data_IF_532664839723
#
_entry.id   IF_532664839723
#
_cell.length_a   1.000
_cell.length_b   1.000
_cell.length_c   1.000
_cell.angle_alpha   90.00
_cell.angle_beta   90.00
_cell.angle_gamma   90.00
#
_symmetry.space_group_name_H-M   'P 1'
#
loop_
_entity.id
_entity.type
_entity.pdbx_description
1 polymer ?
#
# COMPACT_ATOMS: atom_id res chain seq x y z
N UNK A 1 12.02 -20.15 12.24
CA UNK A 1 12.10 -18.71 11.90
C UNK A 1 10.61 -18.40 12.34
N UNK A 2 10.23 -17.87 13.80
CA UNK A 2 8.75 -16.98 13.45
C UNK A 2 8.83 -15.74 12.18
N UNK A 3 7.70 -16.21 11.63
CA UNK A 3 6.89 -15.21 10.51
C UNK A 3 5.86 -14.75 11.01
N UNK A 4 5.46 -13.32 10.04
CA UNK A 4 4.31 -13.10 10.18
C UNK A 4 3.44 -13.96 9.65
N UNK A 5 1.82 -14.39 9.96
CA UNK A 5 0.78 -15.20 10.07
C UNK A 5 0.45 -15.43 8.53
N UNK A 6 0.38 -14.31 8.12
CA UNK A 6 -0.56 -13.84 6.72
C UNK A 6 0.86 -14.50 5.70
N UNK A 7 2.06 -14.71 6.24
CA UNK A 7 2.98 -14.91 4.50
C UNK A 7 3.57 -15.99 5.24
N UNK A 8 2.75 -17.11 6.49
CA UNK A 8 3.16 -18.35 6.31
C UNK A 8 3.89 -19.12 5.16
N UNK A 9 2.54 -19.19 4.13
CA UNK A 9 3.08 -19.62 2.70
C UNK A 9 4.00 -18.79 1.93
N UNK A 10 4.34 -18.27 2.18
CA UNK A 10 5.51 -17.22 1.50
C UNK A 10 6.42 -18.28 0.78
N UNK A 11 7.50 -18.27 -0.43
CA UNK A 11 8.87 -18.41 -0.37
C UNK A 11 9.56 -17.58 -0.15
N UNK A 12 10.45 -17.44 0.99
CA UNK A 12 11.34 -16.52 1.08
C UNK A 12 12.84 -17.17 0.47
N UNK A 13 13.84 -16.19 0.20
CA UNK A 13 14.98 -16.32 -0.41
C UNK A 13 15.95 -17.31 0.60
N UNK A 14 16.89 -17.69 0.47
CA UNK A 14 18.00 -18.62 1.80
C UNK A 14 18.51 -17.60 2.56
N UNK A 15 18.38 -17.31 3.64
CA UNK A 15 19.19 -16.36 4.81
C UNK A 15 20.69 -16.51 4.36
N UNK A 16 21.06 -17.70 4.17
CA UNK A 16 22.44 -17.80 4.18
C UNK A 16 23.06 -17.60 3.16
N UNK A 17 22.38 -17.05 1.89
CA UNK A 17 22.72 -16.37 0.60
C UNK A 17 23.57 -15.39 0.39
N UNK A 18 24.50 -15.82 -0.76
CA UNK A 18 25.77 -15.10 -0.70
C UNK A 18 25.37 -13.36 -0.74
N UNK A 19 25.99 -12.96 0.22
CA UNK A 19 25.91 -11.09 0.35
C UNK A 19 26.60 -10.59 -1.15
N UNK A 20 25.88 -9.45 -1.39
CA UNK A 20 26.45 -8.80 -3.01
C UNK A 20 27.97 -7.98 -2.89
N UNK A 21 28.74 -7.43 -3.11
CA UNK A 21 30.15 -7.18 -3.42
C UNK A 21 29.71 -5.49 -2.74
N UNK A 22 30.29 -5.22 -1.65
CA UNK A 22 30.56 -3.89 -1.34
C UNK A 22 30.51 -2.72 -2.31
N UNK A 23 30.25 -1.73 -2.35
CA UNK A 23 29.34 -1.19 -1.60
C UNK A 23 27.89 -1.38 -1.39
N UNK A 24 27.51 -1.94 -2.39
CA UNK A 24 25.38 -2.30 -2.71
C UNK A 24 25.22 -3.17 -1.34
N UNK A 25 24.04 -2.25 -0.99
CA UNK A 25 23.40 -3.12 0.15
C UNK A 25 21.80 -3.78 -0.41
N UNK A 26 21.34 -4.88 0.32
CA UNK A 26 20.29 -5.96 -0.47
C UNK A 26 19.47 -6.53 0.66
N UNK A 27 18.17 -6.42 0.38
CA UNK A 27 17.24 -6.73 1.10
C UNK A 27 16.26 -7.77 0.46
N UNK A 28 15.17 -8.25 0.85
CA UNK A 28 14.23 -9.56 -0.19
C UNK A 28 12.85 -8.77 0.66
N UNK A 29 11.83 -8.16 -0.90
CA UNK A 29 10.59 -7.32 0.14
C UNK A 29 9.53 -8.25 0.65
N UNK A 30 9.84 -10.03 0.31
CA UNK A 30 9.39 -10.82 1.08
C UNK A 30 9.30 -11.23 2.17
N UNK A 31 10.96 -11.21 2.24
CA UNK A 31 11.37 -11.43 3.85
C UNK A 31 11.17 -10.15 4.53
N UNK A 32 11.20 -9.07 4.30
CA UNK A 32 11.02 -7.58 5.02
C UNK A 32 9.73 -7.50 5.50
N UNK A 33 8.59 -8.14 4.63
CA UNK A 33 7.37 -8.02 5.30
C UNK A 33 7.03 -9.09 5.29
N UNK A 34 7.71 -10.39 5.76
CA UNK A 34 7.42 -11.45 6.84
C UNK A 34 8.13 -11.30 8.22
N UNK A 35 8.68 -10.04 8.35
CA UNK A 35 8.84 -10.33 9.96
C UNK A 35 8.26 -10.36 11.14
N UNK A 36 8.44 -10.96 12.08
CA UNK A 36 7.54 -10.55 13.11
C UNK A 36 7.44 -9.89 13.89
N UNK A 37 6.34 -8.76 14.36
CA UNK A 37 5.68 -7.72 14.55
C UNK A 37 5.22 -6.77 13.22
N UNK A 38 5.47 -7.19 12.10
CA UNK A 38 5.20 -6.39 10.95
C UNK A 38 3.67 -5.91 11.16
N UNK A 39 2.71 -5.40 10.57
CA UNK A 39 1.49 -4.96 10.88
C UNK A 39 0.97 -5.13 9.09
N UNK A 40 -0.49 -6.00 8.72
CA UNK A 40 -1.19 -5.60 7.76
C UNK A 40 -1.50 -4.59 7.29
N UNK A 41 -1.15 -4.01 6.02
CA UNK A 41 -1.63 -2.90 5.35
C UNK A 41 -0.92 -1.80 5.42
N UNK A 42 0.42 -2.12 6.48
CA UNK A 42 1.32 -1.02 6.34
C UNK A 42 2.40 -0.54 5.12
N UNK A 43 1.68 0.54 4.72
CA UNK A 43 2.91 1.38 3.77
C UNK A 43 4.16 1.69 4.33
N UNK A 44 4.53 0.15 4.11
CA UNK A 44 6.06 0.22 3.91
C UNK A 44 7.15 1.07 3.18
N UNK A 45 7.91 2.50 3.66
CA UNK A 45 8.47 2.84 2.51
C UNK A 45 9.70 2.18 2.67
N UNK A 46 10.38 1.80 1.38
CA UNK A 46 11.35 0.94 1.28
C UNK A 46 12.78 1.25 0.38
N UNK A 47 12.49 2.33 -0.42
CA UNK A 47 13.55 3.31 -0.97
C UNK A 47 12.72 4.64 -1.05
N UNK A 48 13.79 6.02 -0.74
CA UNK A 48 13.99 7.00 -1.48
C UNK A 48 14.35 7.66 -1.84
N UNK A 49 13.56 8.72 -2.93
CA UNK A 49 14.94 9.57 -3.71
C UNK A 49 14.01 11.12 -3.71
N UNK A 50 14.30 12.07 -2.76
CA UNK A 50 13.38 13.42 -2.07
C UNK A 50 12.08 12.93 -1.64
N UNK A 51 11.26 13.17 -2.14
CA UNK A 51 9.65 13.42 -2.05
C UNK A 51 9.27 11.78 -2.71
N UNK A 52 10.04 11.88 -3.84
CA UNK A 52 9.35 10.11 -4.74
C UNK A 52 9.42 9.09 -3.65
N UNK A 53 8.81 8.04 -3.85
CA UNK A 53 9.67 6.66 -2.87
C UNK A 53 9.00 5.74 -3.41
N UNK A 54 9.38 4.07 -3.42
CA UNK A 54 8.60 3.23 -3.44
C UNK A 54 8.01 2.94 -1.82
N UNK A 55 6.57 2.31 -2.12
CA UNK A 55 6.05 1.48 -0.66
C UNK A 55 6.04 0.11 -1.06
N UNK A 56 5.83 -0.70 -0.33
CA UNK A 56 5.45 -2.16 -0.09
C UNK A 56 4.71 -2.68 0.87
N UNK A 57 3.34 -2.30 0.47
CA UNK A 57 2.28 -3.05 1.56
C UNK A 57 2.24 -4.51 1.60
N UNK A 58 1.80 -5.01 2.45
CA UNK A 58 0.78 -6.58 2.67
C UNK A 58 -0.23 -6.08 2.48
N UNK A 59 -1.39 -6.97 2.14
CA UNK A 59 -2.87 -6.87 2.31
C UNK A 59 -3.39 -8.26 2.34
N UNK A 60 -4.00 -8.96 3.27
CA UNK A 60 -4.42 -10.03 3.06
C UNK A 60 -5.55 -10.43 2.52
N UNK A 61 -6.00 -9.78 1.99
CA UNK A 61 -7.05 -9.24 0.69
C UNK A 61 -6.44 -8.04 -0.07
N UNK A 62 -6.91 -8.07 -1.10
CA UNK A 62 -6.98 -6.78 -1.77
C UNK A 62 -7.47 -5.29 -1.10
N UNK A 63 -6.04 -4.57 -0.80
CA UNK A 63 -5.93 -3.03 -0.11
C UNK A 63 -7.23 -2.44 0.22
N UNK A 64 -8.25 -2.93 0.94
CA UNK A 64 -9.56 -2.13 0.81
C UNK A 64 -9.88 -1.02 1.87
N UNK A 65 -8.85 -0.04 1.50
CA UNK A 65 -9.47 1.34 1.30
C UNK A 65 -9.33 2.17 0.15
N UNK A 66 -10.28 2.65 -0.36
CA UNK A 66 -9.64 3.97 -1.28
C UNK A 66 -8.96 5.02 -0.42
N UNK A 67 -7.79 5.64 -1.48
CA UNK A 67 -7.35 6.35 -1.22
C UNK A 67 -7.22 7.42 -2.22
N UNK A 68 -7.40 8.74 -1.86
CA UNK A 68 -7.35 9.92 -3.12
C UNK A 68 -5.95 10.37 -3.43
N UNK A 69 -4.97 10.01 -4.16
CA UNK A 69 -3.76 9.75 -4.83
C UNK A 69 -3.45 11.55 -4.81
N UNK A 70 -2.57 11.57 -4.04
CA UNK A 70 -1.16 12.83 -4.17
C UNK A 70 -0.20 13.33 -5.31
N UNK A 71 0.00 11.84 -5.99
CA UNK A 71 0.64 11.74 -6.75
C UNK A 71 0.15 10.85 -8.06
N UNK A 72 0.50 10.37 -9.26
CA UNK A 72 0.44 9.65 -9.89
C UNK A 72 0.77 8.07 -9.05
N UNK A 73 0.40 6.99 -8.98
CA UNK A 73 0.86 6.11 -8.56
C UNK A 73 0.86 4.83 -9.20
N UNK A 74 2.28 4.08 -9.45
CA UNK A 74 2.29 2.99 -10.17
C UNK A 74 2.41 2.12 -9.64
N UNK A 75 1.87 1.36 -9.74
CA UNK A 75 1.72 0.00 -8.81
C UNK A 75 2.03 -1.73 -9.84
N UNK A 76 2.76 -2.69 -9.00
CA UNK A 76 3.01 -3.50 -9.26
C UNK A 76 2.73 -4.46 -8.35
N UNK A 77 1.60 -5.76 -8.56
CA UNK A 77 1.61 -6.87 -7.81
C UNK A 77 2.95 -7.79 -8.19
N UNK A 78 3.61 -7.81 -6.77
CA UNK A 78 4.87 -9.06 -6.75
C UNK A 78 4.96 -9.98 -6.34
N UNK A 79 5.29 -10.89 -7.23
CA UNK A 79 5.27 -12.75 -6.51
C UNK A 79 6.13 -13.30 -5.32
N UNK A 80 4.67 -13.89 -4.59
CA UNK A 80 4.75 -14.34 -3.26
C UNK A 80 5.58 -15.73 -2.77
N UNK A 81 5.77 -16.55 -4.46
CA UNK A 81 6.12 -17.43 -4.30
C UNK A 81 5.04 -19.06 -3.95
N UNK A 82 3.77 -18.47 -3.85
CA UNK A 82 2.73 -19.09 -3.46
C UNK A 82 1.98 -19.12 -4.88
N UNK A 83 2.04 -20.41 -5.50
CA UNK A 83 1.25 -20.06 -7.01
C UNK A 83 0.00 -19.63 -6.57
N UNK A 84 -1.27 -20.04 -5.49
CA UNK A 84 -2.43 -19.65 -5.64
C UNK A 84 -2.45 -18.26 -5.36
N UNK A 85 -1.93 -17.41 -4.60
CA UNK A 85 -1.72 -16.20 -4.28
C UNK A 85 -1.13 -15.27 -5.54
N UNK A 86 -0.59 -15.93 -6.25
CA UNK A 86 0.53 -15.41 -7.57
C UNK A 86 -0.56 -15.24 -9.02
N UNK A 87 -2.26 -16.14 -8.88
CA UNK A 87 -2.44 -16.40 -9.80
C UNK A 87 -4.31 -15.60 -8.78
N UNK A 88 -4.43 -15.19 -8.16
CA UNK A 88 -5.14 -14.20 -7.64
C UNK A 88 -5.01 -13.04 -8.79
N UNK A 89 -6.53 -12.66 -9.52
CA UNK A 89 -6.31 -10.79 -10.26
C UNK A 89 -7.02 -10.08 -9.65
N UNK A 90 -6.03 -9.36 -8.61
CA UNK A 90 -7.64 -8.54 -7.97
C UNK A 90 -7.94 -7.44 -9.26
N UNK A 91 -9.08 -6.80 -9.02
CA UNK A 91 -9.91 -5.99 -9.85
C UNK A 91 -10.07 -4.91 -9.15
N UNK A 92 -9.47 -3.85 -9.17
CA UNK A 92 -9.44 -2.27 -9.03
C UNK A 92 -10.24 -1.54 -9.85
N UNK A 93 -11.05 -0.39 -8.99
CA UNK A 93 -11.58 0.88 -9.87
C UNK A 93 -10.74 1.87 -9.58
N UNK A 94 -11.48 2.95 -10.57
CA UNK A 94 -10.76 3.87 -10.01
C UNK A 94 -12.45 5.14 -10.50
N UNK A 95 -12.66 5.98 -9.46
CA UNK A 95 -13.75 6.52 -8.89
C UNK A 95 -13.19 8.43 -8.99
N UNK A 96 -14.05 9.13 -9.56
CA UNK A 96 -14.14 10.30 -9.41
C UNK A 96 -13.98 11.17 -7.12
N UNK A 97 -13.26 11.27 -7.10
CA UNK A 97 -13.17 11.84 -5.76
C UNK A 97 -14.59 12.64 -5.32
N UNK A 98 -14.80 13.54 -6.14
CA UNK A 98 -15.73 14.27 -5.67
C UNK A 98 -17.47 14.10 -5.61
N UNK A 99 -17.35 13.00 -6.66
CA UNK A 99 -19.16 12.40 -6.77
C UNK A 99 -18.92 10.75 -6.26
N UNK A 100 -18.15 10.54 -6.08
CA UNK A 100 -17.87 9.16 -6.01
C UNK A 100 -18.36 8.20 -7.15
N UNK A 101 -18.38 8.48 -8.38
CA UNK A 101 -18.68 7.22 -9.24
C UNK A 101 -17.75 6.95 -9.96
N UNK A 102 -18.25 5.13 -10.42
CA UNK A 102 -17.11 4.79 -10.97
C UNK A 102 -16.55 5.16 -12.42
N UNK A 103 -15.20 5.67 -12.74
CA UNK A 103 -15.16 6.00 -13.92
C UNK A 103 -14.31 4.89 -14.75
N UNK A 104 -13.08 4.12 -14.00
CA UNK A 104 -12.57 3.00 -14.37
C UNK A 104 -12.41 1.97 -13.54
N UNK A 105 -11.79 1.30 -14.31
CA UNK A 105 -11.40 -0.04 -13.73
C UNK A 105 -10.75 -1.41 -14.49
N UNK A 106 -9.53 -1.99 -14.33
CA UNK A 106 -8.49 -2.85 -14.32
C UNK A 106 -8.75 -4.36 -13.74
N UNK A 107 -8.68 -5.12 -13.99
CA UNK A 107 -7.97 -6.16 -13.46
C UNK A 107 -6.49 -6.45 -13.52
N UNK A 108 -5.70 -6.94 -12.27
CA UNK A 108 -3.77 -7.07 -12.68
C UNK A 108 -3.82 -8.18 -12.21
N UNK A 109 -2.56 -8.76 -12.54
CA UNK A 109 -1.80 -10.05 -12.78
C UNK A 109 -0.93 -9.43 -11.94
N UNK A 110 0.33 -10.74 -11.10
CA UNK A 110 1.27 -10.54 -10.93
C UNK A 110 1.90 -10.21 -11.81
N UNK A 111 2.87 -9.33 -11.48
CA UNK A 111 3.86 -8.38 -12.46
C UNK A 111 3.42 -7.96 -13.50
N UNK A 112 2.17 -7.59 -13.29
CA UNK A 112 2.14 -6.31 -14.26
C UNK A 112 1.59 -4.84 -13.32
N UNK A 113 2.41 -4.11 -14.27
CA UNK A 113 1.91 -2.65 -13.47
C UNK A 113 0.59 -2.16 -14.07
N UNK A 114 0.28 -0.99 -13.59
CA UNK A 114 -1.37 -0.15 -13.37
C UNK A 114 -0.97 0.98 -13.29
N UNK A 115 -1.36 2.77 -13.59
CA UNK A 115 -1.46 3.32 -12.97
C UNK A 115 -2.44 3.66 -12.40
N UNK A 116 -2.70 4.23 -11.38
CA UNK A 116 -3.70 4.84 -11.02
C UNK A 116 -3.19 6.26 -10.63
N UNK A 117 -4.40 7.27 -11.41
CA UNK A 117 -4.28 8.45 -11.47
C UNK A 117 -4.58 9.54 -10.56
N UNK A 118 -3.33 10.30 -10.45
CA UNK A 118 -3.42 11.63 -9.11
C UNK A 118 -5.14 11.91 -9.90
N UNK A 119 -5.19 12.42 -8.30
CA UNK A 119 -6.57 13.02 -7.36
C UNK A 119 -7.64 12.25 -7.54
N UNK A 120 -7.63 10.21 -8.27
CA UNK A 120 -9.07 9.72 -8.09
C UNK A 120 -8.65 8.81 -7.26
N UNK A 121 -10.16 8.26 -6.82
CA UNK A 121 -10.02 7.21 -5.25
C UNK A 121 -9.70 6.27 -6.44
N UNK A 122 -9.51 4.90 -5.67
CA UNK A 122 -9.30 4.04 -6.34
C UNK A 122 -9.50 2.63 -5.44
N UNK A 123 -10.73 2.04 -5.82
CA UNK A 123 -10.96 0.89 -4.77
C UNK A 123 -10.90 -0.36 -5.32
N UNK A 124 -9.91 -1.26 -4.80
CA UNK A 124 -9.80 -3.25 -4.78
C UNK A 124 -11.13 -3.57 -4.91
N UNK A 125 -11.82 -4.41 -5.96
CA UNK A 125 -13.01 -4.12 -6.13
C UNK A 125 -14.10 -5.63 -5.13
N UNK A 126 -15.29 -5.48 -5.29
CA UNK A 126 -16.38 -6.35 -4.97
C UNK A 126 -16.62 -5.82 -3.68
N UNK A 127 -16.03 -5.32 -2.57
CA UNK A 127 -16.47 -5.05 -1.40
C UNK A 127 -16.72 -3.53 -1.04
N UNK A 128 -17.96 -2.81 -1.64
CA UNK A 128 -17.98 -1.68 -1.71
C UNK A 128 -19.42 -1.36 -0.51
N UNK A 129 -19.36 -0.21 0.62
CA UNK A 129 -21.04 -0.20 1.23
C UNK A 129 -21.66 -0.37 0.02
N UNK A 130 -22.67 -1.48 0.60
CA UNK A 130 -22.97 -1.31 1.87
C UNK A 130 -22.49 -2.88 1.86
N UNK A 131 -21.44 -3.74 1.41
CA UNK A 131 -20.94 -4.92 1.46
C UNK A 131 -19.95 -5.26 2.92
N UNK A 132 -19.63 -5.83 3.86
CA UNK A 132 -19.26 -6.13 4.77
C UNK A 132 -18.21 -7.39 4.39
N UNK A 133 -17.28 -8.05 4.26
CA UNK A 133 -16.16 -8.86 3.89
C UNK A 133 -16.49 -9.91 5.52
N UNK A 134 -16.87 -11.24 5.01
CA UNK A 134 -16.38 -11.88 6.49
C UNK A 134 -15.45 -11.92 7.12
N UNK A 135 -15.92 -12.16 8.50
CA UNK A 135 -14.56 -11.95 9.31
C UNK A 135 -13.12 -13.43 8.87
N UNK A 136 -12.58 -13.39 8.13
CA UNK A 136 -11.31 -14.56 7.73
C UNK A 136 -10.95 -14.67 9.44
N UNK A 137 -11.24 -15.97 9.72
CA UNK A 137 -10.40 -16.28 10.74
C UNK A 137 -9.09 -16.01 11.02
N UNK A 138 -8.57 -16.02 12.79
CA UNK A 138 -7.21 -15.88 12.82
C UNK A 138 -6.26 -17.00 11.88
N UNK A 139 -5.26 -16.76 11.29
CA UNK A 139 -4.70 -17.99 11.07
C UNK A 139 -4.77 -18.17 9.50
N UNK A 140 -6.07 -18.09 9.18
CA UNK A 140 -6.48 -18.32 7.71
C UNK A 140 -5.93 -17.28 6.62
N UNK A 141 -6.13 -16.41 6.88
CA UNK A 141 -5.61 -14.73 6.44
C UNK A 141 -4.00 -15.48 5.70
N UNK A 142 -4.04 -14.46 4.25
CA UNK A 142 -2.99 -14.81 2.79
C UNK A 142 -2.58 -13.73 2.87
N UNK A 143 -1.53 -12.81 2.31
CA UNK A 143 -1.23 -11.68 1.95
C UNK A 143 -0.92 -11.56 0.54
N UNK A 144 -1.24 -10.86 -0.45
CA UNK A 144 -0.44 -10.16 -1.65
C UNK A 144 0.68 -9.50 -1.22
N UNK A 145 1.67 -9.39 -2.49
CA UNK A 145 2.50 -8.46 -2.21
C UNK A 145 2.52 -7.40 -3.18
N UNK A 146 2.73 -6.00 -2.58
CA UNK A 146 2.71 -4.97 -3.64
C UNK A 146 3.63 -3.98 -3.53
N UNK A 147 4.15 -3.27 -4.28
CA UNK A 147 5.13 -2.50 -5.04
C UNK A 147 4.16 -1.43 -5.39
N UNK A 148 4.25 -0.20 -4.51
CA UNK A 148 3.84 1.02 -5.06
C UNK A 148 5.15 2.17 -5.25
N UNK A 149 4.77 2.91 -6.45
CA UNK A 149 6.06 4.23 -6.60
C UNK A 149 5.39 5.27 -7.12
N UNK A 150 5.43 5.84 -5.96
CA UNK A 150 4.31 7.53 -5.57
C UNK A 150 5.47 8.50 -5.47
N UNK A 151 4.68 10.06 -5.00
CA UNK A 151 5.62 11.09 -3.93
C UNK A 151 4.48 10.77 -2.45
N UNK A 152 5.45 11.36 -1.77
CA UNK A 152 4.72 11.90 -0.33
C UNK A 152 4.18 12.78 -0.23
N UNK A 153 4.26 13.97 -1.07
CA UNK A 153 3.74 14.92 -1.39
C UNK A 153 2.57 15.51 -2.04
N UNK A 154 1.46 16.05 -2.58
CA UNK A 154 1.03 16.76 -4.16
C UNK A 154 2.06 17.13 -4.85
N UNK A 155 2.28 16.07 -5.77
CA UNK A 155 2.64 15.99 -7.43
C UNK A 155 1.85 16.09 -8.27
N UNK A 156 1.48 16.73 -8.83
CA UNK A 156 0.97 16.77 -9.87
C UNK A 156 1.42 15.70 -11.15
N UNK A 157 0.42 14.95 -12.17
CA UNK A 157 0.89 13.99 -12.89
C UNK A 157 1.93 14.64 -14.13
N UNK A 158 2.82 14.34 -14.35
CA UNK A 158 3.72 14.53 -15.62
C UNK A 158 3.53 14.48 -16.82
N UNK A 159 3.33 15.17 -17.83
CA UNK A 159 2.95 15.52 -18.92
C UNK A 159 3.90 14.33 -20.38
N UNK A 160 5.20 14.27 -20.01
CA UNK A 160 5.75 13.20 -20.22
C UNK A 160 5.90 11.28 -19.66
N UNK A 161 4.54 11.14 -18.97
CA UNK A 161 4.21 10.10 -18.36
C UNK A 161 3.63 9.07 -19.44
N UNK A 162 4.12 7.49 -19.02
CA UNK A 162 4.06 6.69 -19.97
C UNK A 162 2.48 6.33 -19.79
N UNK A 163 1.69 6.61 -20.70
CA UNK A 163 0.24 6.45 -20.80
C UNK A 163 -0.05 5.33 -22.06
N UNK A 164 -0.20 3.91 -21.74
CA UNK A 164 0.07 2.85 -22.56
C UNK A 164 -0.88 1.53 -21.95
N UNK A 165 -1.12 1.03 -22.84
CA UNK A 165 -1.71 -0.53 -22.42
C UNK A 165 -1.11 -1.01 -23.48
N UNK A 166 -0.40 -1.83 -22.72
CA UNK A 166 0.22 -3.26 -23.25
C UNK A 166 -0.43 -4.03 -24.12
N UNK A 167 0.28 -4.87 -24.73
CA UNK A 167 -0.44 -5.89 -25.88
C UNK A 167 -1.02 -7.33 -25.17
N UNK A 168 -2.34 -7.30 -25.72
CA UNK A 168 -3.10 -8.28 -25.31
C UNK A 168 -3.68 -8.17 -23.54
N UNK A 169 -3.53 -6.87 -23.49
CA UNK A 169 -4.17 -5.88 -22.00
C UNK A 169 -5.54 -4.97 -22.08
N UNK A 170 -5.78 -4.83 -23.57
CA UNK A 170 -7.03 -4.21 -23.98
C UNK A 170 -8.27 -4.53 -23.71
N UNK A 171 -8.27 -5.58 -23.33
CA UNK A 171 -9.36 -6.23 -22.01
C UNK A 171 -9.96 -5.96 -21.01
N UNK A 172 -8.65 -5.87 -20.49
CA UNK A 172 -8.60 -5.94 -18.90
C UNK A 172 -9.05 -4.57 -18.55
N UNK A 173 -9.28 -3.50 -19.13
CA UNK A 173 -9.73 -2.64 -18.56
C UNK A 173 -11.33 -1.90 -19.17
N UNK A 174 -11.99 -1.74 -18.30
CA UNK A 174 -13.09 -1.00 -18.61
C UNK A 174 -13.55 0.21 -17.91
N UNK A 175 -14.24 1.30 -18.59
CA UNK A 175 -14.67 2.64 -18.35
C UNK A 175 -14.15 3.81 -18.94
N UNK A 176 -14.28 4.98 -18.81
CA UNK A 176 -14.12 6.15 -19.65
C UNK A 176 -12.86 6.28 -20.18
N UNK A 177 -12.20 6.49 -21.13
CA UNK A 177 -11.54 6.70 -21.78
C UNK A 177 -10.88 8.09 -21.42
N UNK A 178 -11.60 8.90 -21.30
CA UNK A 178 -10.87 10.26 -20.54
C UNK A 178 -9.68 9.71 -19.52
N UNK A 179 -9.86 8.92 -18.36
CA UNK A 179 -9.67 8.63 -17.54
C UNK A 179 -7.94 8.46 -17.86
N UNK A 180 -6.97 9.04 -17.25
CA UNK A 180 -5.63 8.55 -17.70
C UNK A 180 -5.31 7.32 -17.32
N UNK A 181 -4.81 6.00 -18.43
CA UNK A 181 -4.67 4.55 -17.48
C UNK A 181 -3.34 4.58 -18.20
N UNK A 182 -2.79 3.57 -17.51
CA UNK A 182 -1.43 2.24 -17.84
C UNK A 182 -1.49 1.06 -17.49
N UNK A 183 -1.22 0.34 -18.36
CA UNK A 183 -1.33 -1.27 -18.01
C UNK A 183 -0.60 -1.83 -18.98
N UNK A 184 0.37 -2.33 -18.18
CA UNK A 184 1.25 -3.16 -18.79
C UNK A 184 2.57 -4.68 -18.07
N UNK A 185 2.41 -5.44 -19.01
CA UNK A 185 2.69 -6.86 -18.57
C UNK A 185 4.49 -7.06 -18.34
N UNK A 186 4.50 -6.38 -16.72
CA UNK A 186 6.22 -6.62 -16.85
C UNK A 186 7.33 -7.99 -17.89
N UNK A 187 6.40 -9.07 -17.61
CA UNK A 187 7.37 -10.24 -18.33
C UNK A 187 7.39 -9.77 -19.49
N UNK A 188 6.76 -9.32 -20.55
CA UNK A 188 6.63 -9.44 -22.02
C UNK A 188 7.01 -7.49 -22.44
N UNK A 189 7.15 -6.57 -21.72
CA UNK A 189 7.18 -5.46 -21.96
C UNK A 189 9.25 -5.31 -22.40
N UNK A 190 9.54 -4.87 -23.22
CA UNK A 190 10.70 -4.31 -23.70
C UNK A 190 11.28 -3.41 -22.65
N UNK A 191 13.01 -3.44 -22.27
CA UNK A 191 13.47 -2.31 -21.38
C UNK A 191 13.08 -0.64 -22.07
N UNK A 192 12.98 0.02 -20.71
CA UNK A 192 12.63 1.34 -20.76
C UNK A 192 11.71 1.87 -19.62
N UNK A 193 11.44 3.28 -19.46
CA UNK A 193 10.50 3.75 -18.48
C UNK A 193 9.10 3.69 -18.99
N UNK A 194 8.83 2.71 -17.56
CA UNK A 194 7.29 2.01 -17.26
C UNK A 194 6.61 3.37 -16.28
N UNK A 195 7.39 3.98 -15.60
CA UNK A 195 6.53 4.90 -14.81
C UNK A 195 7.12 6.26 -14.80
N UNK A 196 6.62 7.14 -14.29
CA UNK A 196 7.34 8.48 -13.95
C UNK A 196 6.45 9.10 -12.49
N UNK A 197 7.18 9.66 -11.91
CA UNK A 197 6.40 10.62 -10.81
C UNK A 197 7.50 12.04 -10.40
N UNK A 198 7.15 12.85 -10.02
CA UNK A 198 7.99 14.28 -9.60
C UNK A 198 8.91 13.63 -9.86
N UNK A 199 10.66 13.98 -9.77
CA UNK A 199 11.98 14.37 -10.27
C UNK A 199 12.28 12.69 -10.81
N UNK A 200 11.81 11.92 -10.10
CA UNK A 200 11.99 10.72 -10.66
C UNK A 200 11.31 9.60 -11.67
N UNK A 201 12.37 8.45 -12.40
CA UNK A 201 11.43 7.74 -12.70
C UNK A 201 11.63 6.05 -12.30
N UNK A 202 10.89 4.98 -12.89
CA UNK A 202 10.80 3.21 -12.99
C UNK A 202 10.81 3.23 -14.33
N UNK A 203 12.37 2.12 -14.40
CA UNK A 203 12.64 2.26 -15.54
C UNK A 203 12.77 0.12 -15.60
N UNK A 204 12.15 -0.68 -16.80
CA UNK A 204 11.92 -1.86 -16.84
C UNK A 204 13.54 -2.05 -17.60
N UNK A 205 13.92 -3.15 -16.37
CA UNK A 205 15.52 -3.62 -17.48
C UNK A 205 15.04 -5.19 -17.73
N UNK A 206 15.50 -5.37 -19.25
CA UNK A 206 15.22 -7.15 -19.31
C UNK A 206 17.34 -7.56 -19.65
N UNK A 207 17.39 -8.62 -19.02
CA UNK A 207 18.89 -8.69 -19.35
C UNK A 207 19.94 -8.12 -19.13
N UNK A 208 19.94 -7.16 -18.04
CA UNK A 208 21.07 -6.20 -17.72
C UNK A 208 22.53 -6.34 -17.81
N UNK A 209 23.42 -6.31 -18.37
CA UNK A 209 24.98 -6.84 -18.41
C UNK A 209 25.47 -6.04 -17.15
N UNK A 210 24.97 -4.57 -17.11
CA UNK A 210 25.41 -3.62 -15.79
C UNK A 210 24.41 -2.61 -15.60
N UNK A 211 24.27 -2.09 -14.08
CA UNK A 211 23.42 -1.64 -13.50
C UNK A 211 24.18 -0.09 -12.77
N UNK A 212 24.56 1.20 -13.73
CA UNK A 212 25.35 1.91 -13.34
C UNK A 212 24.74 3.14 -13.12
N UNK A 213 23.47 3.85 -12.35
CA UNK A 213 22.48 4.90 -12.43
C UNK A 213 23.72 5.93 -11.49
N UNK A 214 24.17 7.57 -12.21
CA UNK A 214 24.64 8.00 -12.02
C UNK A 214 24.24 9.03 -11.10
N UNK A 215 23.31 8.64 -9.95
CA UNK A 215 22.93 9.26 -8.86
C UNK A 215 22.65 8.29 -7.70
N UNK A 216 23.36 7.47 -7.78
CA UNK A 216 22.50 6.23 -7.05
C UNK A 216 21.24 5.77 -7.98
N UNK A 217 20.38 4.67 -7.33
CA UNK A 217 19.04 3.71 -7.26
C UNK A 217 19.16 2.53 -6.57
N UNK A 218 17.77 2.07 -6.80
CA UNK A 218 17.08 1.42 -6.49
C UNK A 218 16.71 0.56 -7.35
N UNK A 219 17.03 -1.00 -7.40
CA UNK A 219 16.65 -2.34 -8.15
C UNK A 219 16.02 -3.43 -7.72
N UNK A 220 14.90 -3.23 -8.36
CA UNK A 220 13.73 -4.74 -8.01
C UNK A 220 13.98 -5.58 -8.45
N UNK A 221 14.37 -6.68 -8.61
CA UNK A 221 14.54 -8.24 -9.34
C UNK A 221 13.14 -8.18 -9.44
N UNK A 222 12.89 -8.50 -10.72
CA UNK A 222 11.51 -9.14 -11.28
C UNK A 222 11.68 -10.65 -10.83
N UNK A 223 12.67 -11.25 -12.18
CA UNK A 223 13.11 -12.47 -12.62
C UNK A 223 14.61 -12.55 -12.23
N UNK A 224 15.18 -13.47 -11.68
CA UNK A 224 16.15 -13.40 -11.52
C UNK A 224 16.96 -14.94 -10.97
N UNK A 225 18.28 -14.99 -11.18
CA UNK A 225 18.57 -16.40 -10.33
C UNK A 225 19.68 -16.14 -9.90
N UNK A 226 20.28 -17.02 -9.03
CA UNK A 226 21.60 -17.07 -8.10
C UNK A 226 22.34 -15.95 -8.83
N UNK A 227 23.20 -15.35 -7.98
CA UNK A 227 22.95 -14.69 -6.33
C UNK A 227 21.59 -13.62 -6.49
N UNK A 228 21.03 -13.89 -7.02
CA UNK A 228 19.64 -12.39 -7.39
C UNK A 228 18.45 -13.72 -6.67
N UNK A 229 17.43 -12.72 -6.33
CA UNK A 229 16.41 -13.78 -5.96
C UNK A 229 14.92 -12.62 -6.78
N UNK A 230 13.83 -13.29 -7.25
CA UNK A 230 12.20 -12.20 -6.98
C UNK A 230 12.36 -11.56 -5.99
N UNK A 231 11.91 -9.85 -6.06
CA UNK A 231 11.62 -9.44 -5.24
C UNK A 231 12.69 -8.69 -4.26
N UNK A 232 14.13 -9.03 -4.68
CA UNK A 232 15.45 -8.45 -3.90
C UNK A 232 15.31 -6.86 -4.15
N UNK A 233 15.66 -6.27 -3.46
CA UNK A 233 15.66 -5.10 -3.22
C UNK A 233 17.21 -3.94 -2.90
N UNK A 234 17.86 -4.15 -4.02
CA UNK A 234 19.13 -3.51 -4.09
C UNK A 234 19.01 -1.70 -3.91
N UNK A 235 20.34 -1.40 -3.25
CA UNK A 235 20.54 0.02 -3.46
C UNK A 235 22.00 -0.42 -3.72
N UNK A 236 22.00 0.85 -4.51
CA UNK A 236 23.38 0.99 -5.60
C UNK A 236 23.51 2.59 -5.11
N UNK A 237 24.64 2.81 -4.11
CA UNK A 237 24.73 3.80 -4.04
C UNK A 237 25.65 4.65 -5.11
N UNK A 238 25.69 6.22 -5.03
CA UNK A 238 26.20 6.88 -6.18
C UNK A 238 28.02 6.97 -6.53
N UNK A 239 27.98 7.02 -7.89
CA UNK A 239 29.02 6.28 -8.31
C UNK A 239 29.40 4.55 -8.45
N UNK A 240 28.89 3.88 -7.52
CA UNK A 240 28.84 2.35 -7.33
C UNK A 240 28.22 1.62 -8.85
N UNK A 241 28.39 0.51 -9.27
CA UNK A 241 27.70 -0.25 -10.10
C UNK A 241 27.55 -2.01 -9.51
N UNK A 242 26.22 -2.37 -9.91
CA UNK A 242 25.80 -3.55 -9.86
C UNK A 242 25.96 -4.63 -11.39
N UNK A 243 26.61 -5.64 -11.17
CA UNK A 243 26.72 -6.81 -12.36
C UNK A 243 25.06 -6.80 -12.06
N UNK A 244 24.51 -7.15 -13.41
CA UNK A 244 23.22 -7.46 -13.95
C UNK A 244 23.17 -9.03 -14.35
N UNK A 245 24.37 -9.60 -14.40
CA UNK A 245 24.34 -11.14 -14.68
C UNK A 245 23.31 -12.03 -13.56
N UNK A 246 22.66 -13.62 -13.94
CA UNK A 246 21.66 -13.11 -13.30
C UNK A 246 20.42 -12.75 -13.31
N UNK A 247 20.21 -11.48 -13.76
CA UNK A 247 18.79 -10.89 -13.88
C UNK A 247 18.39 -10.91 -15.00
N UNK A 248 17.12 -11.84 -15.14
CA UNK A 248 16.39 -11.80 -16.55
C UNK A 248 15.63 -10.03 -16.59
N UNK A 249 14.76 -10.12 -14.87
CA UNK A 249 13.99 -8.64 -15.56
C UNK A 249 13.91 -7.81 -14.18
N UNK A 250 14.20 -6.43 -14.17
CA UNK A 250 14.06 -5.60 -13.01
C UNK A 250 13.48 -4.31 -12.97
N UNK A 251 13.08 -3.89 -12.05
CA UNK A 251 12.88 -2.26 -11.88
C UNK A 251 14.15 -1.09 -11.32
N UNK A 252 14.67 -0.45 -11.96
CA UNK A 252 15.51 0.34 -11.63
C UNK A 252 14.80 2.16 -11.36
N UNK A 253 14.89 2.18 -10.18
CA UNK A 253 14.07 3.74 -9.70
C UNK A 253 15.25 4.29 -9.10
N UNK A 254 14.98 5.56 -10.14
CA UNK A 254 16.46 6.56 -10.24
C UNK A 254 15.31 8.13 -10.20
N UNK A 255 16.45 9.23 -10.36
CA UNK A 255 16.35 10.15 -10.32
C UNK A 255 17.67 11.02 -11.18
N UNK A 256 17.45 11.73 -12.31
CA UNK A 256 18.64 13.01 -13.24
C UNK A 256 18.86 14.06 -12.21
N UNK A 257 17.51 14.46 -10.86
CA UNK A 257 17.79 15.79 -10.16
C UNK A 257 18.42 15.44 -8.95
N UNK A 258 18.14 14.34 -8.36
CA UNK A 258 17.88 13.99 -6.70
C UNK A 258 19.11 12.35 -6.76
N UNK A 259 20.17 12.69 -6.06
CA UNK A 259 20.52 10.94 -4.97
C UNK A 259 19.74 10.26 -4.39
N UNK A 260 19.95 9.28 -4.42
CA UNK A 260 19.10 8.07 -3.96
C UNK A 260 19.66 8.15 -2.39
N UNK A 261 18.64 8.28 -1.43
CA UNK A 261 19.12 7.87 -0.39
C UNK A 261 19.27 6.43 0.21
N UNK A 262 20.02 6.49 0.90
CA UNK A 262 20.15 5.21 1.58
C UNK A 262 19.41 4.62 2.29
N UNK A 263 19.11 3.44 2.47
CA UNK A 263 17.77 2.18 2.72
C UNK A 263 17.56 2.76 4.10
N UNK A 264 15.94 2.87 4.15
CA UNK A 264 15.02 3.50 5.06
C UNK A 264 15.42 2.72 6.53
N UNK A 265 15.09 2.97 7.18
CA UNK A 265 15.31 2.04 8.63
C UNK A 265 13.77 0.81 8.43
N UNK A 266 12.93 1.27 7.67
CA UNK A 266 11.93 0.00 7.46
C UNK A 266 12.94 -1.00 7.39
N UNK A 267 14.24 -1.14 6.62
CA UNK A 267 14.51 -1.94 5.88
C UNK A 267 15.56 -2.99 7.05
N UNK A 268 15.69 -2.53 8.73
CA UNK A 268 16.00 -3.28 9.51
C UNK A 268 14.58 -2.98 11.05
N UNK A 269 14.09 -2.01 10.47
CA UNK A 269 13.06 -1.81 11.71
C UNK A 269 11.72 -2.71 11.61
N UNK A 270 10.84 -3.09 12.35
CA UNK A 270 9.53 -3.09 12.57
C UNK A 270 8.69 -1.57 13.33
N UNK A 271 8.19 -1.15 13.15
CA UNK A 271 7.60 0.29 13.62
C UNK A 271 7.23 -0.22 14.41
N UNK A 272 6.95 0.54 15.84
CA UNK A 272 6.57 0.35 17.23
C UNK A 272 4.55 0.49 17.18
N UNK A 273 3.40 -0.28 17.65
CA UNK A 273 2.12 -0.01 17.34
C UNK A 273 1.96 1.39 17.75
N UNK A 274 0.84 2.03 17.36
CA UNK A 274 0.74 3.38 17.90
C UNK A 274 0.28 3.74 19.23
N UNK A 275 -0.34 2.44 19.57
CA UNK A 275 -0.97 2.18 20.99
C UNK A 275 -1.15 0.75 21.49
N UNK A 276 -1.14 0.14 22.36
CA UNK A 276 -1.64 -0.99 22.65
C UNK A 276 -2.25 -1.83 21.53
N UNK A 277 -2.05 -2.79 20.95
CA UNK A 277 -3.46 -3.64 19.95
C UNK A 277 -4.16 -4.10 21.44
N UNK A 278 -5.57 -4.41 21.04
CA UNK A 278 -6.20 -5.26 21.69
C UNK A 278 -5.99 -6.56 21.27
N UNK A 279 -5.86 -7.18 22.62
CA UNK A 279 -5.96 -7.64 23.49
C UNK A 279 -5.32 -6.96 24.57
N UNK A 280 -4.35 -6.11 24.80
CA UNK A 280 -3.65 -5.68 25.51
C UNK A 280 -3.90 -4.11 25.96
N UNK A 281 -4.65 -3.68 25.64
CA UNK A 281 -5.56 -2.23 26.10
C UNK A 281 -6.98 -2.17 26.58
N UNK A 282 -7.28 -1.52 27.28
CA UNK A 282 -8.81 -1.72 27.27
C UNK A 282 -10.02 -1.22 26.52
N UNK A 283 -11.14 -2.36 26.17
CA UNK A 283 -11.97 -1.68 25.57
C UNK A 283 -13.36 -0.49 26.01
N UNK A 284 -13.57 0.12 24.70
CA UNK A 284 -14.65 1.08 25.69
C UNK A 284 -16.13 0.75 25.58
N UNK A 285 -16.91 0.97 26.72
CA UNK A 285 -18.26 0.22 26.07
C UNK A 285 -19.33 1.39 25.39
N UNK A 286 -20.17 0.81 24.53
CA UNK A 286 -20.83 1.28 23.71
C UNK A 286 -22.07 1.58 24.40
N UNK A 287 -23.20 3.11 24.37
CA UNK A 287 -22.37 3.78 23.71
C UNK A 287 -21.47 4.80 24.07
N UNK A 288 -20.61 5.47 23.19
CA UNK A 288 -19.60 6.04 22.96
C UNK A 288 -19.25 7.33 22.57
N UNK A 289 -18.53 8.66 23.07
CA UNK A 289 -18.53 9.71 22.00
C UNK A 289 -17.58 9.98 22.82
N UNK A 290 -16.90 10.88 21.21
CA UNK A 290 -15.52 11.34 21.42
C UNK A 290 -15.46 12.35 20.28
N UNK A 291 -14.95 13.91 20.49
CA UNK A 291 -14.41 14.56 19.30
C UNK A 291 -15.58 14.80 18.00
N UNK A 292 -16.84 14.85 19.02
CA UNK A 292 -18.50 15.04 18.24
C UNK A 292 -18.43 13.81 17.43
N UNK A 293 -18.13 12.70 17.87
CA UNK A 293 -18.26 12.05 17.09
C UNK A 293 -19.04 10.84 17.80
N UNK A 294 -20.47 9.89 17.67
CA UNK A 294 -20.79 9.06 18.58
C UNK A 294 -21.25 7.60 18.21
N UNK A 295 -20.90 6.72 18.96
CA UNK A 295 -21.30 5.49 18.35
C UNK A 295 -21.93 5.10 19.14
N UNK A 296 -22.97 3.86 18.50
CA UNK A 296 -24.21 3.23 18.86
C UNK A 296 -23.88 1.45 18.63
N UNK A 297 -24.40 0.90 19.55
CA UNK A 297 -24.23 -0.64 19.15
C UNK A 297 -25.54 -1.13 18.25
N UNK A 298 -25.19 -2.00 17.24
CA UNK A 298 -26.02 -2.04 16.26
C UNK A 298 -25.95 -3.45 16.37
N UNK A 299 -25.94 -3.98 15.04
CA UNK A 299 -25.83 -5.84 14.83
C UNK A 299 -24.88 -5.99 15.08
N UNK A 300 -23.80 -7.44 15.55
CA UNK A 300 -22.56 -7.78 16.07
C UNK A 300 -21.56 -7.50 15.10
N UNK A 301 -21.68 -7.18 14.19
CA UNK A 301 -20.37 -7.12 13.40
C UNK A 301 -20.14 -4.94 13.36
N UNK A 302 -21.27 -4.32 13.29
CA UNK A 302 -21.43 -3.39 13.12
C UNK A 302 -21.58 -2.27 14.32
N UNK A 303 -21.18 -0.72 13.72
CA UNK A 303 -21.72 0.17 14.74
C UNK A 303 -22.48 1.22 14.12
N UNK A 304 -22.95 2.07 14.73
CA UNK A 304 -23.96 2.69 13.96
C UNK A 304 -23.28 3.97 14.73
N UNK A 305 -22.39 4.75 13.45
CA UNK A 305 -21.65 5.90 13.56
C UNK A 305 -22.27 7.28 13.24
N UNK A 306 -22.77 8.19 14.03
CA UNK A 306 -23.13 9.73 13.95
C UNK A 306 -21.46 10.50 14.07
N UNK A 307 -21.92 11.21 12.92
CA UNK A 307 -20.89 12.16 12.99
C UNK A 307 -21.69 13.64 12.48
N UNK A 308 -21.42 14.79 13.57
CA UNK A 308 -22.55 15.85 13.22
C UNK A 308 -24.31 15.47 12.93
N UNK A 309 -24.26 15.71 11.84
CA UNK A 309 -26.18 15.50 11.24
C UNK A 309 -26.22 14.29 10.37
N UNK A 310 -25.25 13.47 10.36
CA UNK A 310 -24.79 12.03 9.43
C UNK A 310 -24.81 11.31 10.18
N UNK A 311 -25.21 9.53 9.78
CA UNK A 311 -25.22 8.46 10.22
C UNK A 311 -25.21 7.11 9.05
N UNK A 312 -24.23 6.69 9.76
CA UNK A 312 -23.89 4.94 8.84
C UNK A 312 -23.99 4.03 9.48
N UNK A 313 -23.88 2.51 9.36
CA UNK A 313 -23.29 1.92 9.50
C UNK A 313 -22.13 1.22 8.88
N UNK A 314 -21.22 1.44 10.40
CA UNK A 314 -19.95 1.09 9.75
C UNK A 314 -19.40 -0.12 10.26
N UNK A 315 -18.86 -1.26 9.47
CA UNK A 315 -17.77 -2.55 9.75
C UNK A 315 -16.99 -2.66 11.55
N UNK A 316 -17.04 -3.06 12.30
CA UNK A 316 -16.32 -2.75 13.31
C UNK A 316 -15.11 -3.00 13.49
N UNK A 317 -15.19 -4.13 12.36
CA UNK A 317 -13.43 -4.66 12.13
C UNK A 317 -12.40 -3.72 11.37
N UNK A 318 -13.08 -3.35 10.50
CA UNK A 318 -12.45 -2.54 9.64
C UNK A 318 -12.26 -1.05 10.03
N UNK A 319 -13.18 -0.88 10.83
CA UNK A 319 -13.15 0.53 11.46
C UNK A 319 -11.95 0.57 12.29
N UNK A 320 -12.15 -0.53 13.05
CA UNK A 320 -10.62 -0.59 13.83
C UNK A 320 -9.43 -0.67 13.27
N UNK A 321 -8.74 -1.72 12.32
CA UNK A 321 -7.70 -1.17 11.44
C UNK A 321 -7.74 -0.10 10.72
N UNK A 322 -8.79 0.62 10.31
CA UNK A 322 -8.65 1.88 9.61
C UNK A 322 -8.06 2.83 10.27
N UNK A 323 -8.62 3.08 11.99
CA UNK A 323 -8.01 3.87 13.08
C UNK A 323 -6.63 3.35 13.27
N UNK A 324 -6.40 2.38 13.56
CA UNK A 324 -5.35 1.85 13.73
C UNK A 324 -4.00 2.16 13.12
N UNK A 325 -4.26 1.79 11.72
CA UNK A 325 -3.77 2.28 10.65
C UNK A 325 -2.86 3.42 10.28
N UNK A 326 -4.46 4.41 10.41
CA UNK A 326 -3.94 5.92 10.39
C UNK A 326 -3.04 6.51 11.08
N UNK A 327 -2.63 6.19 12.55
CA UNK A 327 -2.17 6.68 13.73
C UNK A 327 -0.77 5.53 13.25
N UNK A 328 -0.35 4.80 12.88
CA UNK A 328 0.93 3.82 12.58
C UNK A 328 1.63 4.71 11.11
N UNK A 329 0.47 5.59 10.60
CA UNK A 329 1.03 6.35 9.55
C UNK A 329 1.31 7.86 10.12
N UNK A 330 1.42 8.08 11.45
CA UNK A 330 1.50 9.85 12.51
C UNK A 330 0.31 10.53 11.72
N UNK A 331 -0.82 9.81 11.39
CA UNK A 331 -2.10 10.58 10.81
C UNK A 331 -1.70 11.30 9.45
N UNK A 332 -0.90 10.36 8.87
CA UNK A 332 -0.55 11.41 7.33
C UNK A 332 -0.72 10.08 6.10
N UNK A 333 -2.47 9.93 5.89
CA UNK A 333 -2.82 9.50 4.81
C UNK A 333 -3.15 9.73 3.73
N UNK A 334 -3.64 11.11 4.17
CA UNK A 334 -3.99 11.95 2.82
C UNK A 334 -5.75 11.93 2.94
N UNK A 335 -6.35 11.57 2.15
CA UNK A 335 -7.87 10.95 1.94
C UNK A 335 -7.84 9.49 1.93
N UNK A 336 -8.33 8.77 3.08
CA UNK A 336 -8.72 7.38 3.09
C UNK A 336 -9.81 6.76 3.50
N UNK A 337 -10.75 6.45 2.53
CA UNK A 337 -12.22 5.88 2.80
C UNK A 337 -12.03 4.09 3.39
N UNK A 338 -13.09 3.67 4.45
CA UNK A 338 -13.31 2.20 4.15
C UNK A 338 -14.83 2.10 4.22
N UNK A 339 -14.73 0.56 4.04
CA UNK A 339 -16.10 0.01 4.51
C UNK A 339 -17.60 1.07 5.20
N UNK A 340 -18.79 0.91 5.26
CA UNK A 340 -19.36 1.82 5.52
C UNK A 340 -19.80 3.62 5.33
N UNK A 341 -18.12 3.83 4.37
CA UNK A 341 -18.08 5.29 3.78
C UNK A 341 -17.95 5.97 5.01
N UNK A 342 -17.00 5.30 5.87
CA UNK A 342 -16.27 6.01 7.03
C UNK A 342 -15.06 6.64 6.39
N UNK A 343 -14.53 7.78 6.17
CA UNK A 343 -13.25 8.62 5.76
C UNK A 343 -12.50 9.25 6.68
N UNK A 344 -11.39 9.41 6.61
CA UNK A 344 -10.21 10.43 7.27
C UNK A 344 -9.94 11.13 6.07
N UNK A 345 -9.49 12.87 6.20
CA UNK A 345 -8.65 13.59 5.34
C UNK A 345 -7.88 13.99 6.13
N UNK A 346 -6.57 14.04 6.04
CA UNK A 346 -5.53 14.77 6.78
C UNK A 346 -4.76 15.64 6.50
N UNK A 347 -5.53 16.10 4.80
CA UNK A 347 -5.04 17.07 4.09
C UNK A 347 -5.47 18.18 4.09
N UNK A 348 -6.45 18.56 5.01
CA UNK A 348 -6.82 20.51 5.30
C UNK A 348 -6.29 20.44 6.74
N UNK A 349 -6.17 21.14 7.49
CA UNK A 349 -5.89 21.80 8.76
C UNK A 349 -7.20 22.22 9.75
N UNK A 350 -7.38 21.83 10.62
CA UNK A 350 -7.03 20.48 11.02
C UNK A 350 -7.77 19.10 10.44
N UNK A 351 -7.42 17.95 10.26
CA UNK A 351 -7.87 16.67 9.97
C UNK A 351 -9.62 16.37 9.95
N UNK A 352 -9.93 15.45 9.25
CA UNK A 352 -11.24 15.50 9.46
C UNK A 352 -11.68 13.76 9.13
N UNK A 353 -12.55 13.76 10.46
CA UNK A 353 -13.35 12.45 10.03
C UNK A 353 -14.60 12.68 9.77
N UNK A 354 -15.15 11.81 9.05
CA UNK A 354 -16.55 11.72 8.37
C UNK A 354 -16.97 11.30 7.63
N UNK A 355 -18.04 11.06 7.06
CA UNK A 355 -19.26 9.86 6.22
C UNK A 355 -19.33 10.23 4.76
N UNK A 356 -18.86 9.38 3.76
CA UNK A 356 -19.44 9.82 2.59
C UNK A 356 -20.52 10.16 2.41
N UNK A 357 -20.29 11.49 1.45
CA UNK A 357 -21.94 12.10 1.09
C UNK A 357 -22.56 12.48 2.32
N UNK A 358 -21.68 12.68 3.03
CA UNK A 358 -22.46 13.22 5.18
C UNK A 358 -21.64 14.32 5.29
N UNK A 359 -21.61 14.57 6.68
CA UNK A 359 -21.13 15.69 7.37
C UNK A 359 -19.74 14.65 7.96
N UNK A 360 -18.98 16.02 8.19
CA UNK A 360 -17.85 15.56 8.89
C UNK A 360 -17.56 16.63 9.94
N UNK A 361 -16.50 15.84 11.23
CA UNK A 361 -15.83 16.48 11.92
C UNK A 361 -14.38 16.68 11.61
N UNK A 362 -14.05 17.58 12.37
CA UNK A 362 -12.54 18.75 12.38
C UNK A 362 -11.91 18.06 13.69
N UNK A 363 -10.63 17.77 13.84
CA UNK A 363 -10.13 17.35 15.00
C UNK A 363 -8.73 17.58 15.30
N UNK A 364 -8.45 18.85 15.70
CA UNK A 364 -7.28 19.20 15.95
C UNK A 364 -6.11 18.20 16.39
N UNK A 365 -5.04 18.41 16.05
CA UNK A 365 -4.24 17.78 15.86
C UNK A 365 -3.54 17.21 17.11
N UNK A 366 -3.10 18.27 17.97
CA UNK A 366 -3.34 17.48 19.54
C UNK A 366 -3.93 16.88 20.06
N UNK A 367 -5.11 16.95 19.94
CA UNK A 367 -6.40 16.06 19.77
C UNK A 367 -6.44 15.09 19.76
N UNK A 368 -6.01 14.67 18.33
CA UNK A 368 -5.88 13.47 17.12
C UNK A 368 -5.72 11.85 17.83
N UNK A 369 -4.78 12.02 18.50
CA UNK A 369 -4.06 10.56 19.44
C UNK A 369 -5.38 9.97 19.92
N UNK A 370 -5.64 10.61 20.75
CA UNK A 370 -6.83 10.45 22.13
C UNK A 370 -8.20 10.00 21.48
N UNK A 371 -8.44 11.16 20.68
CA UNK A 371 -9.91 10.74 19.89
C UNK A 371 -9.60 9.23 19.02
N UNK A 372 -8.85 9.17 17.93
CA UNK A 372 -8.65 8.29 17.30
C UNK A 372 -8.36 6.68 18.04
N UNK A 373 -7.37 7.14 19.39
CA UNK A 373 -6.72 5.50 20.11
C UNK A 373 -8.89 5.18 20.51
N UNK A 374 -9.60 6.40 20.94
CA UNK A 374 -10.78 6.02 22.04
C UNK A 374 -12.01 5.69 20.67
N UNK A 375 -11.95 5.92 19.84
CA UNK A 375 -12.56 5.40 18.02
C UNK A 375 -12.66 4.04 18.10
N UNK A 376 -11.12 4.10 17.71
CA UNK A 376 -10.65 2.39 17.86
C UNK A 376 -10.68 1.25 18.87
N UNK A 377 -10.91 1.76 20.32
CA UNK A 377 -11.16 1.17 21.29
C UNK A 377 -12.65 0.88 21.34
N UNK A 378 -13.30 1.88 21.10
CA UNK A 378 -15.13 1.81 20.61
C UNK A 378 -15.21 0.56 20.04
N UNK A 379 -14.54 0.86 18.66
CA UNK A 379 -14.88 0.12 17.57
C UNK A 379 -14.93 -1.77 17.17
N UNK A 380 -13.22 -1.98 18.02
CA UNK A 380 -12.79 -2.98 17.51
C UNK A 380 -13.94 -3.83 18.14
N UNK A 381 -14.16 -4.87 17.86
CA UNK A 381 -15.19 -6.39 18.30
C UNK A 381 -14.19 -7.18 19.33
N UNK A 382 -15.46 -7.99 19.45
CA UNK A 382 -14.44 -8.90 20.53
C UNK A 382 -13.46 -9.93 20.13
N UNK A 383 -12.56 -10.30 20.57
CA UNK A 383 -11.68 -10.83 19.87
C UNK A 383 -10.49 -10.46 18.65
N UNK A 384 -10.98 -8.92 18.35
CA UNK A 384 -9.49 -8.00 17.13
C UNK A 384 -8.49 -8.30 17.62
N UNK A 385 -7.30 -8.49 17.23
CA UNK A 385 -5.82 -8.24 17.19
C UNK A 385 -5.63 -7.76 16.29
N UNK A 386 -4.88 -6.58 15.90
CA UNK A 386 -3.96 -6.46 14.96
C UNK A 386 -2.05 -6.88 15.52
N UNK A 387 -2.51 -8.49 14.82
CA UNK A 387 -1.34 -8.99 15.26
C UNK A 387 -0.01 -8.78 15.19
N UNK A 388 0.87 -8.31 15.95
CA UNK A 388 1.99 -8.28 15.77
C UNK A 388 2.38 -9.95 16.65
N UNK A 389 2.69 -10.60 15.84
CA UNK A 389 3.39 -11.86 16.31
C UNK A 389 4.74 -11.38 17.09
N UNK A 390 4.81 -12.25 18.27
CA UNK A 390 6.39 -11.80 18.65
C UNK A 390 7.25 -12.88 17.86
#
# INVERSE_FOLDING_TARGET
MSRHPCTTTWKLPDPAREALPSPLLRTNLRALCARPGRFEHHLMVVARIGDDRLECPTASEPLYFAHENLSDEWVVTLPTGNAMLDAFEPRVFIQDAASGEDESRFVQRTLELVLHPYGHLHWPGRLRPPYAPPPVPPGMRQCGLTLVYCAAVDTPPRDDRPLRIGQGLEAKGKGDPSVPRAHLDLTREPSGVVGRVGDSRLELLVAPERIAPARGGYVVVLEGEAPHHPTDLVFIPESASMSGHGIARALLFTSDARPAEPPPASWAEVPPAPFPPLPLGERLPLPFETGGIRLEASEPGFVRMRVAGSSAEVPRHWAARFFFRWALHDYRLGYVETYGGLYVDDRPEPPRIGLRGGAFVSIARDALPAVVEALYRAVAPEGYVEDPLP
#
